data_IF_621329043554
#
_entry.id   IF_621329043554
#
_cell.length_a   1.000
_cell.length_b   1.000
_cell.length_c   1.000
_cell.angle_alpha   90.00
_cell.angle_beta   90.00
_cell.angle_gamma   90.00
#
_symmetry.space_group_name_H-M   'P 1'
#
loop_
_entity.id
_entity.type
_entity.pdbx_description
1 polymer ?
#
# COMPACT_ATOMS: atom_id res chain seq x y z
N UNK A 1 -4.03 -5.91 1.48
CA UNK A 1 -4.12 -7.06 0.69
C UNK A 1 -4.91 -6.03 -0.86
N UNK A 2 -6.10 -4.88 -0.61
CA UNK A 2 -6.30 -4.46 -1.83
C UNK A 2 -4.98 -3.47 -3.25
N UNK A 3 -4.18 -2.90 -2.19
CA UNK A 3 -2.70 -2.53 -3.17
C UNK A 3 -1.90 -3.71 -3.60
N UNK A 4 -1.72 -4.95 -3.10
CA UNK A 4 -1.14 -5.99 -4.09
C UNK A 4 -2.25 -6.83 -5.53
N UNK A 5 -3.21 -5.91 -5.47
CA UNK A 5 -4.15 -6.43 -6.53
C UNK A 5 -4.71 -5.65 -7.13
N UNK A 6 -3.89 -4.39 -7.66
CA UNK A 6 -3.92 -2.98 -8.24
C UNK A 6 -5.00 -2.65 -8.17
N UNK A 7 -5.92 -2.50 -6.56
CA UNK A 7 -6.62 -1.50 -6.20
C UNK A 7 -5.85 -0.56 -5.43
N UNK A 8 -6.78 0.57 -6.24
CA UNK A 8 -6.48 1.94 -5.44
C UNK A 8 -7.34 1.58 -3.89
N UNK A 9 -6.77 2.80 -2.56
CA UNK A 9 -7.42 2.68 -1.81
C UNK A 9 -8.53 3.68 -1.31
N UNK A 10 -9.41 3.25 -0.71
CA UNK A 10 -10.65 4.68 -0.24
C UNK A 10 -10.92 4.04 1.18
N UNK A 11 -10.52 4.80 1.92
CA UNK A 11 -10.37 4.34 3.91
C UNK A 11 -10.70 5.47 4.14
N UNK A 12 -11.20 5.43 5.73
CA UNK A 12 -10.84 6.82 7.09
C UNK A 12 -9.92 6.65 7.55
N UNK A 13 -9.61 5.35 8.04
CA UNK A 13 -7.76 5.11 8.35
C UNK A 13 -6.80 5.08 7.67
N UNK A 14 -5.67 5.97 7.99
CA UNK A 14 -4.72 5.91 7.10
C UNK A 14 -3.40 5.38 7.87
N UNK A 15 -2.94 4.34 7.40
CA UNK A 15 -1.99 3.54 8.39
C UNK A 15 -1.18 3.73 6.95
N UNK A 16 0.34 4.35 7.83
CA UNK A 16 1.89 4.48 7.09
C UNK A 16 1.73 5.33 5.80
N UNK A 17 0.12 6.04 6.06
CA UNK A 17 0.08 6.71 5.01
C UNK A 17 -0.65 6.32 3.59
N UNK A 18 -0.89 4.79 3.49
CA UNK A 18 -1.01 3.83 2.50
C UNK A 18 -2.48 4.38 1.85
N UNK A 19 -3.60 4.99 2.70
CA UNK A 19 -4.63 6.02 2.08
C UNK A 19 -4.23 6.76 0.90
N UNK A 20 -3.76 8.02 1.54
CA UNK A 20 -3.42 9.18 1.43
C UNK A 20 -2.34 8.89 -0.18
N UNK A 21 -1.36 7.81 0.33
CA UNK A 21 -0.61 7.83 -0.80
C UNK A 21 -0.94 6.93 -2.36
N UNK A 22 -1.80 5.93 -2.31
CA UNK A 22 -2.29 5.18 -3.22
C UNK A 22 -3.88 5.01 -3.73
N UNK A 23 -4.47 6.09 -3.18
CA UNK A 23 -5.97 6.12 -2.68
C UNK A 23 -6.33 7.45 -2.67
N UNK A 24 -7.38 7.57 -1.88
CA UNK A 24 -7.97 8.39 -1.25
C UNK A 24 -8.33 8.18 0.38
N UNK A 25 -7.50 9.33 0.99
CA UNK A 25 -7.92 9.16 2.84
C UNK A 25 -9.20 9.88 2.85
N UNK A 26 -10.29 9.24 3.05
CA UNK A 26 -11.66 9.72 3.41
C UNK A 26 -11.71 10.42 4.99
N UNK A 27 -10.90 11.65 4.94
CA UNK A 27 -10.59 11.89 6.39
C UNK A 27 -11.95 12.08 7.23
N UNK A 28 -13.10 12.68 6.66
CA UNK A 28 -14.18 13.00 7.40
C UNK A 28 -15.57 12.27 6.57
N UNK A 29 -15.41 10.92 6.39
CA UNK A 29 -16.07 9.64 6.01
C UNK A 29 -16.74 10.30 4.91
N UNK A 30 -16.22 11.45 3.73
CA UNK A 30 -16.29 11.80 2.60
C UNK A 30 -16.13 10.83 1.46
N UNK A 31 -16.89 9.11 2.06
CA UNK A 31 -16.56 8.28 0.75
C UNK A 31 -16.97 8.56 -0.80
N UNK A 32 -17.97 9.06 -0.57
CA UNK A 32 -18.45 9.97 -1.62
C UNK A 32 -17.87 10.59 -2.95
N UNK A 33 -17.56 11.62 -2.47
CA UNK A 33 -16.38 12.12 -2.97
C UNK A 33 -15.30 11.44 -2.90
N UNK A 34 -14.32 10.76 -2.00
CA UNK A 34 -13.10 9.98 -2.47
C UNK A 34 -13.35 9.21 -3.58
N UNK A 35 -14.61 8.49 -4.08
CA UNK A 35 -15.17 7.38 -4.87
C UNK A 35 -15.51 8.16 -5.91
N UNK A 36 -15.62 9.77 -5.84
CA UNK A 36 -16.02 10.24 -7.44
C UNK A 36 -14.24 10.67 -8.27
N UNK A 37 -13.59 11.38 -6.99
CA UNK A 37 -11.97 11.38 -7.58
C UNK A 37 -11.30 10.65 -8.04
N UNK A 38 -11.71 9.29 -7.72
CA UNK A 38 -11.08 7.97 -8.14
C UNK A 38 -11.47 7.85 -9.28
N UNK A 39 -12.68 7.58 -9.80
CA UNK A 39 -13.05 7.05 -10.80
C UNK A 39 -12.44 7.99 -11.79
N UNK A 40 -12.69 9.60 -11.45
CA UNK A 40 -12.46 10.59 -12.63
C UNK A 40 -11.22 10.43 -13.32
N UNK A 41 -11.06 10.70 -14.77
CA UNK A 41 -9.93 10.00 -15.49
C UNK A 41 -9.19 8.65 -14.98
N UNK A 42 -10.27 7.52 -14.58
CA UNK A 42 -9.57 6.55 -14.59
C UNK A 42 -8.08 6.58 -13.06
N UNK A 43 -8.50 7.66 -12.35
CA UNK A 43 -7.52 8.03 -11.33
C UNK A 43 -6.76 6.58 -10.40
N UNK A 44 -8.09 5.82 -10.27
CA UNK A 44 -7.50 4.40 -9.13
C UNK A 44 -7.00 3.69 -9.58
N UNK A 45 -6.41 3.69 -11.34
CA UNK A 45 -6.10 3.06 -12.24
C UNK A 45 -4.18 3.27 -11.94
N UNK A 46 -4.02 4.23 -11.74
CA UNK A 46 -2.85 4.84 -11.45
C UNK A 46 -2.58 4.47 -10.26
N UNK A 47 -3.11 5.06 -9.76
CA UNK A 47 -3.07 4.66 -7.74
C UNK A 47 -3.04 3.34 -7.47
N UNK A 48 -3.74 2.35 -7.99
CA UNK A 48 -3.87 0.55 -7.68
C UNK A 48 -2.06 0.30 -8.56
N UNK A 49 -1.92 0.71 -9.58
CA UNK A 49 -0.73 -0.06 -9.95
C UNK A 49 0.41 0.46 -8.98
N UNK A 50 0.75 2.09 -8.69
CA UNK A 50 1.56 2.58 -7.60
C UNK A 50 1.50 1.65 -6.79
N UNK A 51 0.74 1.16 -5.96
CA UNK A 51 0.45 0.59 -5.25
C UNK A 51 0.69 -0.45 -4.89
N UNK A 52 0.17 -1.43 -6.30
CA UNK A 52 1.03 -2.71 -6.43
C UNK A 52 2.48 -2.78 -6.32
N UNK A 53 3.37 -1.98 -7.26
CA UNK A 53 4.71 -1.74 -7.04
C UNK A 53 5.15 -1.36 -5.71
N UNK A 54 4.76 -0.88 -5.04
CA UNK A 54 5.39 -0.50 -3.61
C UNK A 54 4.65 -1.66 -2.71
N UNK A 55 3.99 -2.45 -3.04
CA UNK A 55 3.73 -3.88 -2.34
C UNK A 55 4.74 -4.59 -2.66
N UNK A 56 5.13 -4.57 -4.15
CA UNK A 56 6.03 -5.87 -4.37
C UNK A 56 7.89 -5.54 -3.81
N UNK A 57 7.94 -4.10 -3.71
CA UNK A 57 9.30 -3.62 -3.26
C UNK A 57 9.05 -3.77 -1.81
N UNK A 58 7.95 -3.55 -0.67
CA UNK A 58 7.97 -3.82 0.42
C UNK A 58 7.24 -4.83 0.77
N UNK A 59 7.69 -6.11 -0.29
CA UNK A 59 7.03 -7.42 -0.13
C UNK A 59 8.33 -7.83 1.03
N UNK A 60 8.26 -7.27 2.20
CA UNK A 60 8.93 -7.12 3.68
C UNK A 60 9.60 -9.20 3.43
N UNK A 61 8.97 -10.06 3.31
CA UNK A 61 9.20 -11.47 3.64
C UNK A 61 10.79 -11.36 3.34
N UNK A 62 11.23 -11.15 1.74
CA UNK A 62 12.65 -11.40 1.43
C UNK A 62 13.14 -10.79 2.72
N UNK A 63 13.07 -9.38 2.36
CA UNK A 63 14.10 -8.42 3.59
C UNK A 63 13.99 -8.99 5.23
N UNK A 64 12.86 -9.13 5.69
CA UNK A 64 12.97 -9.81 6.74
C UNK A 64 13.74 -10.83 7.02
N UNK A 65 13.58 -12.06 6.67
CA UNK A 65 14.10 -13.42 6.16
C UNK A 65 15.10 -12.98 6.14
N UNK A 66 15.86 -11.88 5.36
CA UNK A 66 17.64 -12.13 5.00
C UNK A 66 17.93 -11.30 6.05
N UNK A 67 17.04 -10.62 7.36
CA UNK A 67 17.42 -9.76 8.00
C UNK A 67 17.91 -10.95 9.60
N UNK A 68 16.96 -11.96 9.85
CA UNK A 68 17.02 -12.98 10.21
C UNK A 68 18.27 -13.87 10.21
N UNK A 69 18.24 -14.40 8.69
CA UNK A 69 19.02 -14.86 8.67
C UNK A 69 20.45 -14.83 8.58
N UNK A 70 20.88 -13.29 8.71
CA UNK A 70 21.90 -12.44 9.20
C UNK A 70 21.92 -12.27 10.66
N UNK A 71 21.05 -12.62 11.53
CA UNK A 71 21.20 -12.84 12.92
C UNK A 71 21.36 -14.17 13.19
N UNK A 72 20.94 -14.81 12.44
CA UNK A 72 21.11 -16.51 12.53
C UNK A 72 22.25 -17.13 12.86
N UNK A 73 23.26 -16.52 11.60
CA UNK A 73 24.39 -16.86 10.91
C UNK A 73 25.47 -16.39 11.86
N UNK A 74 25.19 -15.04 12.61
CA UNK A 74 26.19 -14.12 13.62
C UNK A 74 26.04 -15.68 14.94
N UNK A 75 25.20 -16.12 15.42
CA UNK A 75 24.73 -16.95 16.11
C UNK A 75 25.80 -18.45 15.86
N UNK A 76 25.23 -18.41 15.22
CA UNK A 76 25.99 -19.90 14.47
C UNK A 76 27.85 -20.07 14.92
N UNK A 77 28.28 -19.02 14.83
CA UNK A 77 29.74 -18.58 14.35
C UNK A 77 30.06 -17.80 15.78
#
# INVERSE_FOLDING_TARGET
>A
EALSRRCALLSYVNPDDLARKYGYWAREEDFGEGLRWLLEKNRWRKLGKRGQEYVKRTHKYRRVIKQHMKVYEKLLL
#
